data_IF_791676897706
#
_entry.id   IF_791676897706
#
_cell.length_a   1.000
_cell.length_b   1.000
_cell.length_c   1.000
_cell.angle_alpha   90.00
_cell.angle_beta   90.00
_cell.angle_gamma   90.00
#
_symmetry.space_group_name_H-M   'P 1'
#
loop_
_entity.id
_entity.type
_entity.pdbx_description
1 polymer ?
#
# COMPACT_ATOMS: atom_id res chain seq x y z
N UNK A 1 0.60 -7.79 22.56
CA UNK A 1 -0.70 -7.10 21.58
C UNK A 1 -0.60 -6.78 20.31
N UNK A 2 0.48 -5.98 19.68
CA UNK A 2 0.69 -5.86 18.29
C UNK A 2 0.48 -7.48 17.45
N UNK A 3 1.57 -7.87 18.13
CA UNK A 3 1.81 -9.19 17.46
C UNK A 3 0.47 -10.27 17.53
N UNK A 4 -0.29 -9.86 18.26
CA UNK A 4 -1.29 -11.16 17.80
C UNK A 4 -2.43 -9.80 17.42
N UNK A 5 -2.58 -8.80 17.30
CA UNK A 5 -3.58 -8.10 16.25
C UNK A 5 -2.83 -7.95 14.67
N UNK A 6 -1.30 -7.98 14.55
CA UNK A 6 -1.25 -8.02 13.05
C UNK A 6 -1.02 -9.41 12.39
N UNK A 7 -0.69 -10.58 13.56
CA UNK A 7 -0.99 -11.98 13.07
C UNK A 7 -2.39 -12.20 12.75
N UNK A 8 -3.67 -11.43 13.72
CA UNK A 8 -4.47 -11.98 13.53
C UNK A 8 -5.33 -11.46 12.31
N UNK A 9 -4.77 -9.93 12.07
CA UNK A 9 -5.11 -9.41 10.61
C UNK A 9 -5.23 -10.16 9.56
N UNK A 10 -3.34 -11.08 9.38
CA UNK A 10 -3.02 -11.29 7.98
C UNK A 10 -3.74 -12.65 8.15
N UNK A 11 -3.86 -13.34 8.71
CA UNK A 11 -4.33 -14.63 8.87
C UNK A 11 -5.81 -14.44 8.62
N UNK A 12 -6.84 -13.75 9.49
CA UNK A 12 -8.02 -13.47 8.95
C UNK A 12 -8.29 -13.32 7.01
N UNK A 13 -7.45 -12.77 6.53
CA UNK A 13 -7.34 -12.03 5.25
C UNK A 13 -7.02 -13.37 4.30
N UNK A 14 -6.90 -14.32 4.73
CA UNK A 14 -6.04 -15.13 4.45
C UNK A 14 -6.63 -16.54 4.64
N UNK A 15 -7.62 -16.59 5.22
CA UNK A 15 -8.11 -17.83 5.78
C UNK A 15 -9.82 -17.36 4.77
N UNK A 16 -9.63 -16.17 4.43
CA UNK A 16 -11.44 -15.49 4.32
C UNK A 16 -11.70 -16.38 2.47
N UNK A 17 -10.36 -16.77 1.90
CA UNK A 17 -10.96 -17.10 0.64
C UNK A 17 -11.34 -19.06 0.36
N UNK A 18 -11.16 -19.33 1.90
CA UNK A 18 -11.71 -20.90 1.65
C UNK A 18 -13.08 -20.96 2.57
N UNK A 19 -12.84 -20.03 3.65
CA UNK A 19 -13.91 -20.18 4.58
C UNK A 19 -15.37 -19.01 4.33
N UNK A 20 -15.03 -17.95 3.12
CA UNK A 20 -15.36 -16.77 3.04
C UNK A 20 -15.06 -15.32 4.09
N UNK A 21 -15.33 -14.14 3.21
CA UNK A 21 -14.92 -13.20 4.44
C UNK A 21 -16.26 -12.74 5.07
N UNK A 22 -17.45 -13.30 4.95
CA UNK A 22 -18.38 -13.40 6.06
C UNK A 22 -18.76 -14.24 7.19
N UNK A 23 -17.37 -15.43 7.05
CA UNK A 23 -17.70 -16.57 7.74
C UNK A 23 -17.48 -16.12 9.68
N UNK A 24 -17.51 -16.85 10.13
CA UNK A 24 -17.51 -16.85 11.84
C UNK A 24 -16.39 -16.65 12.32
N UNK A 25 -15.43 -17.24 11.85
CA UNK A 25 -14.11 -18.05 11.64
C UNK A 25 -13.20 -16.35 11.13
N UNK A 26 -13.48 -15.94 10.18
CA UNK A 26 -12.66 -14.70 9.52
C UNK A 26 -13.28 -13.63 10.90
N UNK A 27 -14.78 -13.35 10.68
CA UNK A 27 -15.46 -12.08 11.75
C UNK A 27 -14.69 -11.84 13.37
N UNK A 28 -14.20 -13.21 13.92
CA UNK A 28 -14.14 -13.27 15.29
C UNK A 28 -12.27 -13.28 14.71
N UNK A 29 -11.40 -13.64 13.87
CA UNK A 29 -9.99 -12.90 13.70
C UNK A 29 -10.06 -11.43 13.80
N UNK A 30 -11.02 -10.82 12.75
CA UNK A 30 -10.60 -9.39 12.86
C UNK A 30 -11.38 -9.06 14.17
N UNK A 31 -12.37 -9.54 14.98
CA UNK A 31 -12.91 -9.24 16.17
C UNK A 31 -11.48 -9.11 17.56
N UNK A 32 -10.46 -10.05 17.22
CA UNK A 32 -9.72 -10.27 18.12
C UNK A 32 -8.30 -9.00 17.57
N UNK A 33 -8.13 -9.20 15.90
CA UNK A 33 -7.21 -7.93 15.51
C UNK A 33 -8.04 -6.30 16.20
N UNK A 34 -9.04 -6.06 16.14
CA UNK A 34 -9.73 -4.88 16.92
C UNK A 34 -9.29 -4.98 18.18
N UNK A 35 -9.33 -6.13 19.20
CA UNK A 35 -9.37 -6.26 20.57
C UNK A 35 -7.91 -5.86 20.60
N UNK A 36 -7.17 -6.47 20.13
CA UNK A 36 -5.83 -6.68 20.54
C UNK A 36 -4.89 -4.90 20.24
N UNK A 37 -5.56 -4.34 18.91
CA UNK A 37 -5.23 -3.05 18.54
C UNK A 37 -5.66 -1.86 19.70
N UNK A 38 -7.08 -2.47 20.00
CA UNK A 38 -7.68 -1.21 21.19
C UNK A 38 -6.78 -0.99 22.54
N UNK A 39 -6.33 -2.79 22.97
CA UNK A 39 -5.82 -2.45 24.31
C UNK A 39 -4.21 -2.06 23.88
N UNK A 40 -3.54 -2.23 23.21
CA UNK A 40 -2.77 -1.46 22.59
C UNK A 40 -2.58 0.06 22.80
N UNK A 41 -3.54 0.47 22.41
CA UNK A 41 -3.77 1.84 22.14
C UNK A 41 -3.62 2.46 23.51
N UNK A 42 -5.13 1.82 24.29
CA UNK A 42 -5.09 2.06 25.66
C UNK A 42 -4.05 1.91 26.46
N UNK A 43 -2.98 1.25 26.73
CA UNK A 43 -2.28 0.48 27.00
C UNK A 43 -1.01 2.08 26.63
N UNK A 44 -0.50 2.23 25.58
CA UNK A 44 0.50 3.35 25.18
C UNK A 44 -0.04 4.54 25.54
N UNK A 45 -1.40 4.91 26.26
CA UNK A 45 -1.96 6.16 26.79
C UNK A 45 -1.54 6.49 28.03
N UNK A 46 -1.72 5.21 28.71
CA UNK A 46 -1.83 5.09 30.21
C UNK A 46 -0.01 4.65 30.54
N UNK A 47 0.58 4.67 29.83
CA UNK A 47 2.45 4.43 30.34
C UNK A 47 3.17 5.86 30.31
N UNK A 48 4.04 5.79 31.42
CA UNK A 48 4.76 6.96 31.85
C UNK A 48 5.73 7.16 31.12
N UNK A 49 6.14 5.96 30.30
CA UNK A 49 7.19 5.99 29.24
C UNK A 49 6.69 4.82 27.94
N UNK A 50 5.68 5.59 27.24
CA UNK A 50 5.40 4.57 25.86
C UNK A 50 5.74 4.17 25.20
N UNK A 51 6.41 3.35 24.37
CA UNK A 51 7.46 2.57 23.50
C UNK A 51 7.13 3.41 22.45
N UNK A 52 5.62 3.64 21.92
CA UNK A 52 5.19 5.01 21.05
C UNK A 52 4.32 5.85 21.79
N UNK A 53 4.36 7.00 21.67
CA UNK A 53 3.78 8.07 21.73
C UNK A 53 2.62 8.26 20.76
N UNK A 54 1.20 7.19 21.03
CA UNK A 54 0.39 7.52 19.87
C UNK A 54 -0.56 8.69 19.89
N UNK A 55 -0.05 9.61 20.17
CA UNK A 55 -0.67 10.87 20.47
C UNK A 55 0.02 11.57 19.38
N UNK A 56 1.25 10.84 18.72
CA UNK A 56 1.25 11.22 16.99
C UNK A 56 0.13 11.12 15.95
N UNK A 57 -0.90 10.62 16.26
CA UNK A 57 -2.26 10.36 15.58
C UNK A 57 -2.95 11.25 15.32
N UNK A 58 -2.72 12.27 16.55
CA UNK A 58 -3.60 13.31 16.31
C UNK A 58 -3.49 14.31 15.56
N UNK A 59 -2.10 14.12 15.12
CA UNK A 59 -1.51 15.57 13.70
C UNK A 59 -2.56 14.87 12.56
N UNK A 60 -3.72 15.34 12.07
CA UNK A 60 -4.32 14.82 11.14
C UNK A 60 -3.40 15.07 10.22
N UNK A 61 -2.64 16.13 9.78
CA UNK A 61 -1.66 15.99 8.40
C UNK A 61 -0.75 14.49 8.47
N UNK A 62 -0.01 14.45 10.08
CA UNK A 62 0.74 13.69 9.82
C UNK A 62 0.11 11.50 9.54
N UNK A 63 -1.13 11.58 10.48
CA UNK A 63 -1.97 10.87 10.46
C UNK A 63 -2.62 10.42 8.31
N UNK A 64 -3.13 11.93 8.25
CA UNK A 64 -3.08 11.38 6.85
C UNK A 64 -1.74 10.96 5.18
N UNK A 65 -0.77 11.54 5.90
CA UNK A 65 0.19 11.42 5.01
C UNK A 65 0.99 9.92 5.65
N UNK A 66 0.64 8.89 6.51
CA UNK A 66 1.01 7.57 7.39
C UNK A 66 -0.28 6.77 6.56
N UNK A 67 -1.22 7.42 5.99
CA UNK A 67 -2.25 6.18 5.43
C UNK A 67 -1.91 6.03 4.12
N UNK A 68 -1.75 7.57 3.32
CA UNK A 68 -0.97 7.52 2.48
C UNK A 68 0.27 6.43 1.55
N UNK A 69 0.74 6.80 2.68
CA UNK A 69 2.21 5.71 2.84
C UNK A 69 1.74 4.20 2.92
N UNK A 70 0.88 3.73 3.83
CA UNK A 70 0.51 2.51 4.07
C UNK A 70 -0.59 1.96 3.07
N UNK A 71 -1.18 2.90 1.11
CA UNK A 71 -1.68 2.80 0.86
C UNK A 71 -0.58 2.08 -0.25
N UNK A 72 0.37 2.95 -0.28
CA UNK A 72 1.44 2.64 -1.83
C UNK A 72 2.06 1.14 -0.93
N UNK A 73 2.62 1.37 0.09
CA UNK A 73 2.86 -0.21 0.66
C UNK A 73 1.71 -1.53 0.29
N UNK A 74 0.97 -1.46 0.57
CA UNK A 74 -0.26 -1.86 0.13
C UNK A 74 -0.42 -2.25 -1.56
N UNK A 75 -0.17 -1.35 -2.75
CA UNK A 75 0.02 -1.17 -3.99
C UNK A 75 0.99 -2.25 -4.03
N UNK A 76 2.28 -1.56 -3.40
CA UNK A 76 3.46 -2.34 -3.66
C UNK A 76 3.35 -3.65 -3.72
N UNK A 77 3.43 -4.51 -2.45
CA UNK A 77 3.54 -5.68 -2.21
C UNK A 77 1.67 -6.69 -2.97
N UNK A 78 1.00 -6.19 -3.08
CA UNK A 78 -0.08 -6.46 -3.85
C UNK A 78 0.40 -6.62 -5.47
N UNK A 79 0.97 -5.62 -5.82
CA UNK A 79 1.38 -5.91 -6.90
C UNK A 79 2.56 -6.76 -7.19
N UNK A 80 3.37 -6.85 -6.49
CA UNK A 80 4.81 -7.95 -6.21
C UNK A 80 4.02 -9.42 -5.96
N UNK A 81 2.90 -9.69 -5.79
CA UNK A 81 2.31 -11.03 -6.22
C UNK A 81 1.71 -11.02 -7.20
N UNK A 82 0.83 -9.84 -7.49
CA UNK A 82 -0.10 -10.29 -8.79
C UNK A 82 0.49 -10.01 -10.34
N UNK A 83 1.72 -9.62 -9.92
CA UNK A 83 2.30 -9.79 -11.51
C UNK A 83 3.03 -11.28 -11.95
N UNK A 84 3.93 -11.46 -11.04
CA UNK A 84 4.33 -12.78 -11.20
C UNK A 84 3.68 -14.04 -11.12
N UNK A 85 2.14 -14.06 -10.54
CA UNK A 85 1.54 -15.04 -10.36
C UNK A 85 1.05 -14.96 -11.28
N UNK A 86 0.31 -14.02 -12.31
CA UNK A 86 -0.29 -14.03 -13.78
C UNK A 86 0.26 -14.27 -14.52
N UNK A 87 1.72 -14.16 -14.65
CA UNK A 87 3.33 -14.21 -15.82
C UNK A 87 3.17 -15.76 -15.48
N UNK A 88 2.92 -16.57 -14.13
CA UNK A 88 3.35 -18.10 -14.09
C UNK A 88 1.78 -18.59 -14.66
N UNK A 89 0.87 -18.15 -14.09
CA UNK A 89 -0.41 -18.97 -14.57
C UNK A 89 -0.98 -18.83 -14.87
N UNK A 90 -1.13 -17.57 -16.03
CA UNK A 90 -1.85 -17.31 -17.35
C UNK A 90 -0.82 -17.28 -18.61
N UNK A 91 0.13 -16.44 -18.49
CA UNK A 91 1.28 -16.61 -19.68
C UNK A 91 1.93 -17.50 -19.63
N UNK A 92 1.48 -18.86 -18.45
CA UNK A 92 2.69 -20.25 -18.39
C UNK A 92 4.02 -19.81 -18.29
N UNK A 93 4.33 -18.50 -17.79
CA UNK A 93 5.92 -17.75 -17.50
C UNK A 93 6.68 -18.52 -16.73
N UNK A 94 7.91 -19.41 -16.63
CA UNK A 94 8.63 -19.82 -15.49
C UNK A 94 8.82 -18.78 -14.26
N UNK A 95 8.90 -19.07 -13.13
CA UNK A 95 9.06 -18.07 -12.39
C UNK A 95 10.00 -16.77 -12.09
N UNK A 96 11.57 -17.50 -12.58
CA UNK A 96 12.26 -16.66 -13.00
C UNK A 96 12.23 -15.64 -13.78
N UNK A 97 11.71 -15.65 -15.02
CA UNK A 97 11.33 -14.54 -15.76
C UNK A 97 10.31 -13.46 -15.22
N UNK A 98 9.12 -14.65 -14.53
CA UNK A 98 7.75 -13.79 -13.93
C UNK A 98 8.21 -12.47 -13.42
N UNK A 99 9.53 -13.11 -12.23
CA UNK A 99 10.51 -12.57 -11.27
C UNK A 99 10.95 -11.30 -11.83
N UNK A 100 11.39 -11.56 -12.94
CA UNK A 100 12.42 -10.82 -13.82
C UNK A 100 11.42 -9.46 -14.62
N UNK A 101 10.03 -9.27 -14.41
CA UNK A 101 9.27 -8.39 -14.92
C UNK A 101 9.14 -6.84 -13.96
N UNK A 102 9.70 -7.49 -13.01
CA UNK A 102 9.91 -6.68 -11.74
C UNK A 102 11.18 -5.65 -11.86
N UNK A 103 12.09 -6.09 -12.12
CA UNK A 103 13.48 -6.26 -11.96
C UNK A 103 13.63 -4.41 -12.93
N UNK A 104 13.26 -3.90 -14.08
CA UNK A 104 13.28 -2.57 -14.76
C UNK A 104 12.85 -1.76 -13.67
N UNK A 105 11.67 -1.92 -13.13
CA UNK A 105 10.65 -0.81 -12.10
C UNK A 105 11.92 -0.44 -10.98
N UNK A 106 12.35 -1.92 -10.23
CA UNK A 106 13.01 -1.67 -9.05
C UNK A 106 14.22 -1.10 -9.48
N UNK A 107 15.01 -0.69 -10.59
CA UNK A 107 16.26 -0.46 -11.04
C UNK A 107 15.71 1.30 -11.26
N UNK A 108 14.55 1.56 -12.11
CA UNK A 108 14.28 3.27 -12.17
C UNK A 108 13.99 3.40 -10.51
N UNK A 109 12.92 2.92 -9.91
CA UNK A 109 12.57 3.33 -8.52
C UNK A 109 13.86 3.54 -7.46
N UNK A 110 14.80 2.57 -7.60
CA UNK A 110 16.16 2.86 -6.61
C UNK A 110 16.73 3.84 -7.46
N UNK A 111 17.09 4.38 -8.45
CA UNK A 111 17.53 5.47 -9.33
C UNK A 111 16.74 6.97 -8.61
N UNK A 112 15.26 6.35 -8.85
CA UNK A 112 14.79 7.88 -8.64
C UNK A 112 14.70 8.68 -7.78
N UNK A 113 14.71 7.21 -6.18
CA UNK A 113 14.97 7.81 -4.88
C UNK A 113 16.07 9.07 -4.93
N UNK A 114 17.38 9.52 -4.83
CA UNK A 114 17.99 10.07 -4.94
C UNK A 114 17.49 11.76 -5.47
N UNK A 115 16.89 11.57 -6.61
CA UNK A 115 15.99 12.77 -7.38
C UNK A 115 14.66 13.37 -6.27
N UNK A 116 13.92 12.21 -6.00
CA UNK A 116 12.61 12.50 -5.00
C UNK A 116 12.99 13.36 -4.12
N UNK A 117 14.24 13.40 -3.22
CA UNK A 117 14.53 14.04 -2.48
C UNK A 117 15.35 15.93 -2.46
N UNK A 118 15.79 15.73 -4.01
CA UNK A 118 16.11 17.08 -4.65
C UNK A 118 15.14 17.85 -4.98
N UNK A 119 14.05 16.88 -5.77
CA UNK A 119 12.67 17.80 -6.12
C UNK A 119 11.88 18.27 -5.18
N UNK A 120 11.98 17.45 -4.18
CA UNK A 120 11.34 17.67 -2.34
C UNK A 120 11.96 19.33 -1.95
N UNK A 121 13.25 19.67 -2.00
CA UNK A 121 14.03 20.22 -1.49
C UNK A 121 13.63 21.75 -2.53
N UNK A 122 13.78 21.40 -3.35
CA UNK A 122 13.61 22.62 -5.20
C UNK A 122 12.50 23.04 -4.78
N UNK A 123 11.06 21.85 -4.76
CA UNK A 123 9.41 22.75 -5.35
C UNK A 123 8.54 22.04 -4.02
N UNK A 124 9.02 21.77 -2.66
CA UNK A 124 8.14 21.53 -1.56
C UNK A 124 7.65 19.86 -1.97
N UNK A 125 7.37 19.08 -1.24
CA UNK A 125 6.40 18.46 -1.01
C UNK A 125 4.85 17.86 -1.81
N UNK A 126 5.06 19.07 -2.22
CA UNK A 126 3.50 19.17 -2.67
C UNK A 126 3.16 18.51 -4.04
N UNK A 127 3.93 19.05 -5.09
CA UNK A 127 4.75 18.43 -6.17
C UNK A 127 4.96 17.02 -6.60
N UNK A 128 6.03 16.74 -6.29
CA UNK A 128 6.49 15.01 -5.98
C UNK A 128 5.75 14.24 -5.16
N UNK A 129 4.72 14.62 -4.46
CA UNK A 129 3.44 13.65 -3.95
C UNK A 129 2.00 14.03 -5.01
N UNK A 130 2.13 14.50 -5.92
CA UNK A 130 0.43 15.04 -6.58
C UNK A 130 1.39 13.73 -7.49
N UNK A 131 2.71 14.20 -8.35
CA UNK A 131 2.81 13.57 -9.50
C UNK A 131 3.18 12.14 -9.49
N UNK A 132 3.68 11.68 -8.31
CA UNK A 132 3.88 10.33 -7.96
C UNK A 132 2.58 9.50 -7.61
N UNK A 133 1.79 10.01 -7.18
CA UNK A 133 0.56 9.37 -6.78
C UNK A 133 -0.34 9.31 -8.18
N UNK A 134 -0.46 10.59 -9.03
CA UNK A 134 -1.03 10.58 -10.27
C UNK A 134 -0.37 9.40 -11.12
N UNK A 135 1.15 9.16 -10.84
CA UNK A 135 1.79 7.67 -11.96
C UNK A 135 1.23 6.63 -11.64
N UNK A 136 1.08 6.59 -9.85
CA UNK A 136 0.82 5.32 -9.28
C UNK A 136 -0.88 4.84 -9.92
N UNK A 137 -1.69 5.98 -9.67
CA UNK A 137 -2.85 5.92 -9.94
C UNK A 137 -3.02 5.27 -11.82
N UNK A 138 -2.53 5.95 -12.19
CA UNK A 138 -2.31 5.44 -14.01
C UNK A 138 -2.08 4.57 -14.22
N UNK A 139 -1.21 3.61 -13.10
CA UNK A 139 -0.55 2.28 -13.62
C UNK A 139 -1.26 1.10 -13.04
N UNK A 140 -1.94 1.32 -12.05
CA UNK A 140 -2.82 0.29 -11.71
C UNK A 140 -4.63 0.48 -12.49
N UNK A 141 -4.55 1.80 -13.24
CA UNK A 141 -5.96 1.61 -14.16
C UNK A 141 -5.54 0.78 -15.55
N UNK A 142 -4.00 1.40 -15.78
CA UNK A 142 -3.80 0.68 -17.19
C UNK A 142 -3.78 -0.91 -16.94
N UNK A 143 -3.56 -1.33 -15.88
CA UNK A 143 -3.53 -2.90 -14.86
C UNK A 143 -5.14 -3.37 -15.21
N UNK A 144 -5.88 -2.20 -14.74
CA UNK A 144 -7.67 -3.07 -14.18
C UNK A 144 -7.96 -2.86 -15.70
N UNK A 145 -8.11 -1.94 -16.68
CA UNK A 145 -8.17 -1.91 -17.88
C UNK A 145 -8.07 -2.98 -19.27
N UNK A 146 -6.59 -3.82 -18.92
CA UNK A 146 -6.23 -4.32 -19.75
C UNK A 146 -6.16 -5.99 -19.54
N UNK A 147 -6.99 -6.13 -18.49
CA UNK A 147 -6.38 -7.70 -17.34
C UNK A 147 -6.26 -8.86 -18.62
N UNK A 148 -6.94 -8.81 -19.61
CA UNK A 148 -6.83 -9.97 -20.58
C UNK A 148 -6.07 -10.42 -21.49
N UNK A 149 -5.04 -8.65 -21.25
CA UNK A 149 -4.54 -8.68 -22.74
C UNK A 149 -2.89 -7.99 -22.65
N UNK A 150 -2.49 -8.46 -20.85
CA UNK A 150 -1.47 -8.24 -20.59
C UNK A 150 -0.23 -9.10 -21.00
N UNK A 151 0.69 -8.81 -22.12
CA UNK A 151 1.56 -8.87 -22.49
C UNK A 151 2.84 -8.46 -21.17
N UNK A 152 4.44 -9.19 -21.85
CA UNK A 152 5.15 -8.97 -20.70
C UNK A 152 5.67 -7.98 -20.69
N UNK A 153 5.49 -7.09 -21.77
CA UNK A 153 6.03 -5.74 -22.28
C UNK A 153 5.01 -4.81 -21.64
N UNK A 154 3.82 -4.97 -21.69
CA UNK A 154 2.62 -4.19 -20.98
C UNK A 154 2.78 -4.17 -19.25
N UNK A 155 3.18 -5.24 -18.86
CA UNK A 155 3.79 -5.62 -17.39
C UNK A 155 4.30 -4.47 -17.14
N UNK A 156 5.65 -4.69 -18.06
CA UNK A 156 7.16 -3.99 -17.44
C UNK A 156 6.79 -2.08 -17.29
N UNK A 157 5.87 -2.20 -18.60
CA UNK A 157 5.92 -0.83 -18.77
C UNK A 157 4.88 -0.59 -17.79
N UNK A 158 2.94 -1.07 -17.67
CA UNK A 158 2.83 -0.38 -16.55
C UNK A 158 3.33 -0.21 -15.12
N UNK A 159 3.98 -1.25 -14.71
CA UNK A 159 5.15 -1.13 -13.58
C UNK A 159 6.18 0.02 -13.44
N UNK A 160 6.77 0.27 -14.82
CA UNK A 160 7.47 1.51 -15.03
C UNK A 160 6.73 2.59 -14.20
N UNK A 161 5.47 3.11 -14.77
CA UNK A 161 4.74 4.10 -14.54
C UNK A 161 4.67 3.58 -12.50
N UNK A 162 4.30 2.54 -12.06
CA UNK A 162 4.42 2.60 -10.50
C UNK A 162 5.49 2.84 -9.67
N UNK A 163 6.55 2.58 -10.38
CA UNK A 163 8.21 2.43 -9.74
C UNK A 163 8.43 4.10 -9.67
N UNK A 164 8.45 4.74 -10.90
CA UNK A 164 8.21 6.38 -11.33
C UNK A 164 7.48 6.83 -10.24
N UNK A 165 5.58 6.04 -9.83
CA UNK A 165 4.94 7.05 -9.07
C UNK A 165 5.83 6.84 -7.35
N UNK A 166 6.05 5.66 -6.69
CA UNK A 166 6.46 5.36 -5.64
C UNK A 166 7.83 5.89 -5.70
N UNK A 167 8.90 6.11 -6.48
CA UNK A 167 10.27 6.92 -6.53
C UNK A 167 10.25 8.08 -5.57
N UNK A 168 8.77 9.27 -6.43
CA UNK A 168 8.33 10.45 -6.08
C UNK A 168 7.87 10.52 -5.07
N UNK A 169 7.05 9.62 -4.78
CA UNK A 169 5.27 9.90 -3.91
C UNK A 169 6.22 9.44 -2.21
N UNK A 170 6.58 8.10 -2.04
CA UNK A 170 6.88 7.40 -0.80
C UNK A 170 7.63 7.90 0.08
N UNK A 171 9.10 8.24 -0.35
CA UNK A 171 9.82 9.40 0.44
C UNK A 171 9.77 10.68 0.69
N UNK A 172 8.72 10.79 -0.11
CA UNK A 172 8.51 12.29 -0.06
C UNK A 172 6.87 13.07 0.89
N UNK A 173 6.20 11.75 0.93
CA UNK A 173 5.21 11.25 2.25
C UNK A 173 6.16 11.47 3.36
N UNK A 174 6.42 10.44 3.19
CA UNK A 174 7.47 10.58 4.32
C UNK A 174 7.98 11.63 5.38
N UNK A 175 8.83 12.08 4.59
CA UNK A 175 9.54 13.15 4.91
C UNK A 175 8.41 14.68 5.49
N UNK A 176 7.40 15.03 4.61
CA UNK A 176 6.22 15.79 4.85
C UNK A 176 5.29 15.54 5.92
N UNK A 177 4.95 13.90 6.42
CA UNK A 177 4.32 13.73 7.28
C UNK A 177 5.14 13.95 8.53
N UNK A 178 6.57 13.62 8.62
CA UNK A 178 7.29 13.63 9.89
C UNK A 178 7.35 15.19 9.98
N UNK A 179 7.39 16.30 8.71
CA UNK A 179 8.08 17.63 9.29
C UNK A 179 6.43 17.98 9.66
N UNK A 180 5.15 17.36 9.85
CA UNK A 180 4.26 17.71 10.32
C UNK A 180 3.86 17.87 12.00
N UNK A 181 4.79 17.04 12.47
CA UNK A 181 5.23 16.31 13.97
C UNK A 181 5.92 17.49 14.72
N UNK A 182 6.10 17.96 15.94
CA UNK A 182 6.94 18.40 16.85
C UNK A 182 8.20 17.67 16.87
N UNK A 183 9.39 17.89 16.69
CA UNK A 183 10.96 17.41 16.85
C UNK A 183 11.05 16.40 17.39
N UNK A 184 10.47 16.33 19.00
CA UNK A 184 10.27 15.48 20.10
C UNK A 184 9.68 13.92 19.60
N UNK A 185 8.40 14.35 19.01
CA UNK A 185 7.76 13.09 18.15
C UNK A 185 8.52 12.51 17.07
N UNK A 186 9.19 12.98 16.44
CA UNK A 186 9.64 12.45 15.20
C UNK A 186 10.50 10.88 15.28
N UNK A 187 11.03 10.57 16.00
CA UNK A 187 11.30 9.08 16.21
C UNK A 187 10.54 8.18 16.45
N UNK A 188 9.48 8.77 17.35
CA UNK A 188 8.18 7.76 17.25
C UNK A 188 7.23 7.29 16.19
N UNK A 189 7.37 9.16 15.69
CA UNK A 189 6.34 8.97 13.89
C UNK A 189 7.24 8.28 13.05
N UNK A 190 8.31 7.93 12.98
CA UNK A 190 8.90 7.27 12.05
C UNK A 190 9.12 5.77 12.51
N UNK A 191 9.12 5.41 13.62
CA UNK A 191 9.17 4.15 14.00
C UNK A 191 7.58 3.61 13.85
N UNK A 192 6.45 3.90 14.00
CA UNK A 192 5.07 4.26 13.70
C UNK A 192 4.77 3.85 12.08
N UNK A 193 5.51 4.78 11.14
CA UNK A 193 5.51 4.85 9.63
C UNK A 193 5.98 3.56 9.12
N UNK A 194 7.50 3.29 9.48
CA UNK A 194 7.60 2.25 8.88
C UNK A 194 6.90 0.46 9.50
N UNK A 195 6.51 0.27 10.73
CA UNK A 195 6.29 -0.57 11.32
C UNK A 195 4.42 -0.88 10.84
N UNK A 196 3.87 0.46 10.54
CA UNK A 196 2.73 0.05 10.13
C UNK A 196 2.58 -0.25 8.43
N UNK A 197 3.88 0.60 7.74
CA UNK A 197 4.46 -0.15 6.30
C UNK A 197 4.17 -1.05 5.77
N UNK A 198 5.19 -2.19 6.43
CA UNK A 198 5.40 -3.06 7.11
C UNK A 198 4.15 -3.91 6.63
N UNK A 199 3.70 -3.50 8.01
CA UNK A 199 2.22 -4.67 7.97
C UNK A 199 1.49 -4.21 7.38
N UNK A 200 1.11 -2.88 6.39
CA UNK A 200 0.03 -2.48 4.97
C UNK A 200 0.84 -3.41 4.01
N UNK A 201 2.10 -3.71 3.57
CA UNK A 201 2.48 -4.34 2.66
C UNK A 201 1.95 -6.15 2.73
N UNK A 202 2.15 -6.19 3.74
CA UNK A 202 1.59 -7.91 4.57
C UNK A 202 0.18 -7.77 3.95
N UNK A 203 -1.01 -7.02 4.66
CA UNK A 203 -2.10 -7.09 4.64
C UNK A 203 -2.19 -6.94 2.86
N UNK A 204 -1.60 -6.18 2.11
CA UNK A 204 -1.68 -6.08 0.89
C UNK A 204 -1.87 -7.59 -0.29
N UNK A 205 -0.65 -8.16 0.14
CA UNK A 205 -0.44 -9.51 -0.21
C UNK A 205 -1.40 -10.22 0.10
N UNK A 206 -1.71 -10.25 1.32
CA UNK A 206 -2.72 -11.35 1.69
C UNK A 206 -4.34 -10.98 0.87
N UNK A 207 -4.71 -9.92 1.14
CA UNK A 207 -5.86 -9.35 0.28
C UNK A 207 -5.63 -9.54 -0.99
N UNK A 208 -5.07 -9.57 -1.79
CA UNK A 208 -5.06 -10.26 -3.19
C UNK A 208 -4.51 -11.25 -3.51
N UNK A 209 -3.62 -12.04 -2.66
CA UNK A 209 -3.81 -13.41 -3.17
C UNK A 209 -5.71 -14.63 -2.25
N UNK A 210 -5.44 -13.51 -1.63
CA UNK A 210 -7.21 -14.44 -1.45
C UNK A 210 -7.79 -14.14 -2.21
N UNK A 211 -8.18 -12.64 -2.96
CA UNK A 211 -9.22 -12.83 -3.86
C UNK A 211 -8.76 -13.32 -5.40
N UNK A 212 -7.55 -13.83 -5.71
CA UNK A 212 -6.78 -15.06 -6.75
C UNK A 212 -7.43 -16.07 -6.24
N UNK A 213 -7.22 -16.39 -4.93
CA UNK A 213 -7.31 -17.63 -4.40
C UNK A 213 -9.12 -18.33 -4.66
N UNK A 214 -9.76 -16.79 -4.06
CA UNK A 214 -11.41 -17.42 -4.21
C UNK A 214 -11.70 -17.34 -5.49
N UNK A 215 -11.09 -16.59 -6.70
CA UNK A 215 -11.44 -17.16 -7.86
C UNK A 215 -10.98 -18.30 -8.69
N UNK A 216 -9.95 -18.58 -8.64
CA UNK A 216 -9.51 -20.35 -8.51
C UNK A 216 -10.39 -21.08 -7.75
N UNK A 217 -10.70 -21.40 -6.83
CA UNK A 217 -11.41 -22.15 -5.89
C UNK A 217 -13.13 -22.45 -6.71
N UNK A 218 -13.51 -20.98 -7.05
CA UNK A 218 -15.03 -21.13 -8.08
C UNK A 218 -14.75 -21.76 -9.25
N UNK A 219 -13.48 -21.71 -10.12
CA UNK A 219 -13.48 -22.14 -11.44
C UNK A 219 -11.81 -23.16 -11.50
N UNK A 220 -12.18 -24.46 -10.38
CA UNK A 220 -11.10 -25.28 -10.90
C UNK A 220 -10.25 -25.72 -11.80
N UNK A 221 -11.15 -26.11 -12.59
CA UNK A 221 -11.45 -26.80 -14.03
C UNK A 221 -10.12 -25.71 -14.69
N UNK A 222 -9.98 -24.57 -14.44
CA UNK A 222 -9.70 -23.69 -15.35
C UNK A 222 -8.82 -22.73 -14.66
N UNK A 223 -7.71 -22.89 -14.20
CA UNK A 223 -6.74 -22.04 -13.43
C UNK A 223 -6.37 -20.46 -13.71
N UNK A 224 -5.87 -20.59 -15.33
CA UNK A 224 -5.74 -19.74 -15.94
C UNK A 224 -6.33 -18.63 -16.35
N UNK A 225 -7.97 -18.69 -16.59
CA UNK A 225 -9.07 -18.26 -16.63
C UNK A 225 -9.31 -17.37 -15.40
N UNK A 226 -9.26 -18.46 -14.18
CA UNK A 226 -10.05 -18.16 -12.65
C UNK A 226 -8.77 -16.62 -11.80
N UNK A 227 -7.82 -16.76 -12.75
CA UNK A 227 -6.93 -16.34 -12.02
C UNK A 227 -6.75 -14.90 -12.87
N UNK A 228 -6.96 -14.73 -13.89
CA UNK A 228 -7.10 -13.60 -15.02
C UNK A 228 -8.25 -12.82 -14.44
N UNK A 229 -9.40 -13.56 -14.15
CA UNK A 229 -10.84 -13.25 -12.81
C UNK A 229 -10.02 -12.18 -11.53
N UNK A 230 -9.67 -13.40 -11.20
CA UNK A 230 -9.01 -12.84 -9.63
C UNK A 230 -8.02 -11.68 -9.94
N UNK A 231 -7.07 -11.48 -10.80
CA UNK A 231 -6.02 -10.99 -10.82
C UNK A 231 -6.91 -9.10 -11.56
N UNK A 232 -7.75 -9.18 -12.29
CA UNK A 232 -8.59 -8.55 -12.55
C UNK A 232 -9.47 -7.79 -11.33
N UNK A 233 -10.12 -8.61 -10.22
CA UNK A 233 -10.40 -8.14 -9.04
C UNK A 233 -9.18 -7.35 -8.20
N UNK A 234 -8.16 -8.01 -8.41
CA UNK A 234 -7.05 -7.67 -7.29
C UNK A 234 -6.44 -5.64 -7.61
N UNK A 235 -6.27 -5.56 -9.09
CA UNK A 235 -6.36 -4.57 -9.91
C UNK A 235 -7.51 -3.72 -9.83
N UNK A 236 -8.74 -4.19 -9.72
CA UNK A 236 -9.74 -2.67 -9.04
C UNK A 236 -9.53 -2.81 -8.12
N UNK A 237 -9.44 -3.40 -6.91
CA UNK A 237 -9.12 -2.85 -5.50
C UNK A 237 -7.86 -2.22 -5.20
N UNK A 238 -6.29 -2.34 -6.33
CA UNK A 238 -5.48 -1.39 -5.81
C UNK A 238 -6.08 -0.44 -6.51
N UNK A 239 -6.87 0.17 -7.79
CA UNK A 239 -7.23 1.29 -7.86
C UNK A 239 -8.10 1.84 -7.10
N UNK A 240 -8.88 0.86 -6.77
CA UNK A 240 -9.68 2.23 -5.24
C UNK A 240 -8.99 2.79 -4.46
N UNK A 241 -7.59 1.61 -3.88
CA UNK A 241 -6.35 2.12 -3.19
C UNK A 241 -5.46 3.35 -3.49
N UNK A 242 -5.27 3.55 -4.71
CA UNK A 242 -4.68 4.61 -5.70
C UNK A 242 -5.69 5.96 -5.80
N UNK A 243 -6.64 5.76 -5.74
CA UNK A 243 -7.64 6.78 -5.60
C UNK A 243 -7.79 7.40 -4.11
N UNK A 244 -7.63 6.62 -3.10
CA UNK A 244 -7.70 6.93 -1.69
C UNK A 244 -6.67 7.61 -1.26
N UNK A 245 -5.57 7.16 -2.25
CA UNK A 245 -3.85 8.13 -1.71
C UNK A 245 -3.74 9.25 -2.52
N UNK A 246 -4.61 9.81 -3.40
CA UNK A 246 -4.84 10.99 -4.09
C UNK A 246 -5.98 11.70 -3.26
N UNK A 247 -7.19 11.28 -2.88
CA UNK A 247 -7.66 11.40 -1.56
C UNK A 247 -7.23 12.17 -0.78
N UNK A 248 -6.53 11.43 0.41
CA UNK A 248 -5.39 11.54 1.64
C UNK A 248 -4.46 13.08 1.36
N UNK A 249 -4.12 13.03 0.03
CA UNK A 249 -2.45 14.15 -0.60
C UNK A 249 -3.04 15.01 -0.36
N UNK A 250 -4.58 15.37 -1.53
CA UNK A 250 -5.37 16.40 -1.64
C UNK A 250 -5.17 16.67 0.12
N UNK A 251 -6.38 16.14 0.47
CA UNK A 251 -7.25 16.77 1.80
C UNK A 251 -5.47 17.04 2.99
N UNK A 252 -4.63 16.41 2.88
CA UNK A 252 -3.41 16.96 3.50
C UNK A 252 -2.92 18.34 2.82
N UNK A 253 -2.55 18.47 1.31
CA UNK A 253 -2.23 19.91 1.16
C UNK A 253 -3.35 20.90 1.39
N UNK A 254 -4.67 20.55 1.24
CA UNK A 254 -5.23 21.41 2.02
C UNK A 254 -5.62 22.09 3.21
N UNK A 255 -5.41 21.24 4.11
CA UNK A 255 -5.46 21.39 5.67
C UNK A 255 -3.95 22.35 5.39
N UNK A 256 -2.24 22.15 5.18
CA UNK A 256 -1.37 22.31 5.50
C UNK A 256 -1.47 23.86 5.12
N UNK A 257 -2.35 24.32 3.84
CA UNK A 257 -2.53 25.59 3.30
C UNK A 257 -3.50 26.63 3.82
N UNK A 258 -4.49 26.02 4.23
CA UNK A 258 -5.00 26.52 5.49
C UNK A 258 -4.75 27.23 6.85
N UNK A 259 -3.83 26.43 7.13
CA UNK A 259 -2.90 26.41 8.64
C UNK A 259 -1.67 27.55 7.74
N UNK A 260 -1.33 28.02 6.71
CA UNK A 260 -0.57 29.19 6.36
C UNK A 260 -0.70 29.98 4.71
N UNK A 261 -1.52 30.44 5.24
CA UNK A 261 -2.20 31.59 3.74
C UNK A 261 -1.75 32.13 2.88
N UNK A 262 -0.29 32.32 3.81
CA UNK A 262 0.88 33.30 3.27
C UNK A 262 1.75 32.90 1.73
N UNK A 263 1.35 31.39 1.46
CA UNK A 263 1.97 30.78 0.00
C UNK A 263 0.92 30.03 -0.94
N UNK A 264 -0.23 30.79 -0.85
CA UNK A 264 -1.49 30.64 -1.79
C UNK A 264 -1.73 31.27 -2.99
#
# INVERSE_FOLDING_TARGET
MLIIGFSSLIFATSIASDFGWFSIEVLALFAICLIALTAFYKQSLNSSTPLLRVQIFRYLPYTLSTASLLLVGFICLGLGFLIPNYAQLVSHTDAFTAGCLLLPGCIIGAMLAPISGRLLDKFGAQRPILLGNASILLSVICYSLYPGELSSLLFIVFYLFFAFGQGFSMGTIMTNGLSQLPEELNADGNAAMNTLLQLAGAVGTAVISTIVATAQAAEPTNIAHATMLGSRHGFFVLTVSAVLILCCSLKVFALIKKKNPAHA
#
